data_IF_759840294171
#
_entry.id   IF_759840294171
#
_cell.length_a   1.000
_cell.length_b   1.000
_cell.length_c   1.000
_cell.angle_alpha   90.00
_cell.angle_beta   90.00
_cell.angle_gamma   90.00
#
_symmetry.space_group_name_H-M   'P 1'
#
loop_
_entity.id
_entity.type
_entity.pdbx_description
1 polymer ?
#
# COMPACT_ATOMS: atom_id res chain seq x y z
N UNK A 1 18.16 -13.86 17.44
CA UNK A 1 18.32 -13.46 16.01
C UNK A 1 17.72 -14.32 14.79
N UNK A 2 16.98 -13.62 14.07
CA UNK A 2 16.58 -14.41 12.87
C UNK A 2 17.99 -13.85 11.73
N UNK A 3 18.32 -15.16 11.62
CA UNK A 3 19.80 -15.17 10.54
C UNK A 3 18.87 -14.94 9.38
N UNK A 4 19.45 -14.54 8.03
CA UNK A 4 19.09 -13.48 6.92
C UNK A 4 19.48 -14.95 6.26
N UNK A 5 19.65 -16.04 6.74
CA UNK A 5 19.99 -17.20 5.55
C UNK A 5 21.62 -17.86 5.85
N UNK A 6 22.15 -19.15 4.96
CA UNK A 6 22.91 -19.78 5.42
C UNK A 6 23.94 -19.07 4.69
N UNK A 7 24.08 -17.96 4.29
CA UNK A 7 25.33 -17.03 3.56
C UNK A 7 26.16 -16.43 5.10
N UNK A 8 25.45 -16.03 5.97
CA UNK A 8 25.59 -15.47 7.50
C UNK A 8 26.36 -16.28 8.51
N UNK A 9 26.25 -17.65 8.37
CA UNK A 9 26.83 -18.39 9.17
C UNK A 9 27.97 -18.24 8.43
N UNK A 10 28.33 -18.88 7.14
CA UNK A 10 29.40 -19.33 6.85
C UNK A 10 30.52 -17.81 7.03
N UNK A 11 30.23 -16.83 6.82
CA UNK A 11 31.29 -15.49 7.38
C UNK A 11 31.49 -15.33 8.39
N UNK A 12 30.61 -15.81 9.60
CA UNK A 12 31.03 -15.52 11.01
C UNK A 12 31.05 -13.57 11.39
N UNK A 13 29.98 -13.76 10.64
CA UNK A 13 29.67 -12.11 10.69
C UNK A 13 28.61 -12.18 12.09
N UNK A 14 28.70 -10.83 12.84
CA UNK A 14 27.50 -10.65 14.11
C UNK A 14 26.06 -9.68 12.94
N UNK A 15 25.11 -10.42 12.85
CA UNK A 15 24.07 -10.32 12.29
C UNK A 15 23.22 -9.52 13.03
N UNK A 16 23.03 -8.54 13.01
CA UNK A 16 22.09 -7.33 13.78
C UNK A 16 20.62 -7.32 13.25
N UNK A 17 19.59 -7.21 13.56
CA UNK A 17 18.15 -6.83 12.84
C UNK A 17 17.99 -5.03 13.77
N UNK A 18 17.93 -4.35 12.53
CA UNK A 18 17.07 -2.98 12.92
C UNK A 18 15.46 -2.79 13.05
N UNK A 19 14.74 -3.05 13.67
CA UNK A 19 13.94 -3.02 12.98
C UNK A 19 13.02 -1.83 12.96
N UNK A 20 12.41 -1.42 11.81
CA UNK A 20 11.68 -0.19 11.80
C UNK A 20 12.84 0.73 10.98
N UNK A 21 13.99 0.37 10.81
CA UNK A 21 15.18 1.43 9.91
C UNK A 21 14.67 2.12 8.83
N UNK A 22 13.87 0.93 8.46
CA UNK A 22 13.24 1.00 6.92
C UNK A 22 12.07 1.98 6.74
N UNK A 23 11.53 1.66 7.97
CA UNK A 23 9.52 2.19 8.13
C UNK A 23 9.22 3.77 7.14
N UNK A 24 10.07 4.92 7.13
CA UNK A 24 9.97 5.89 6.66
C UNK A 24 10.34 5.81 5.15
N UNK A 25 11.13 5.07 4.71
CA UNK A 25 11.17 4.81 3.51
C UNK A 25 10.15 4.18 2.55
N UNK A 26 9.67 2.86 3.38
CA UNK A 26 8.31 2.37 2.73
C UNK A 26 7.10 3.01 3.00
N UNK A 27 7.01 3.66 4.18
CA UNK A 27 6.22 5.10 4.00
C UNK A 27 5.84 6.15 3.08
N UNK A 28 6.83 6.23 2.51
CA UNK A 28 6.84 7.07 1.25
C UNK A 28 6.50 6.15 0.03
N UNK A 29 7.18 5.44 -0.08
CA UNK A 29 6.63 4.05 -1.20
C UNK A 29 5.01 3.99 -1.16
N UNK A 30 4.71 3.93 0.16
CA UNK A 30 3.01 3.46 0.17
C UNK A 30 2.38 5.10 -0.54
N UNK A 31 2.28 6.41 0.13
CA UNK A 31 2.53 7.47 -0.09
C UNK A 31 2.59 7.43 -1.55
N UNK A 32 3.49 7.60 -2.27
CA UNK A 32 3.89 7.20 -4.14
C UNK A 32 2.87 6.83 -4.57
N UNK A 33 2.77 5.36 -4.41
CA UNK A 33 2.07 4.32 -4.80
C UNK A 33 0.54 4.97 -4.74
N UNK A 34 -0.27 5.21 -3.96
CA UNK A 34 -1.48 5.75 -3.40
C UNK A 34 -1.97 6.91 -4.66
N UNK A 35 -0.61 7.69 -4.49
CA UNK A 35 -0.86 9.27 -5.57
C UNK A 35 -1.07 8.87 -6.96
N UNK A 36 -0.04 8.19 -7.33
CA UNK A 36 0.19 7.34 -8.88
C UNK A 36 -1.38 6.34 -9.05
N UNK A 37 -1.90 6.05 -7.92
CA UNK A 37 -3.07 4.68 -8.66
C UNK A 37 -4.14 5.82 -8.35
N UNK A 38 -4.39 7.09 -7.93
CA UNK A 38 -5.51 7.98 -7.65
C UNK A 38 -5.14 8.65 -9.67
N UNK A 39 -4.14 8.79 -9.79
CA UNK A 39 -4.25 9.57 -10.85
C UNK A 39 -2.87 9.11 -11.82
N UNK A 40 -3.75 8.74 -13.08
CA UNK A 40 -2.49 7.19 -13.87
C UNK A 40 -1.33 8.47 -14.66
N UNK A 41 -0.28 8.82 -13.83
CA UNK A 41 0.82 9.44 -13.82
C UNK A 41 1.61 8.76 -14.83
N UNK A 42 2.16 8.02 -14.51
CA UNK A 42 2.92 6.75 -15.81
C UNK A 42 1.75 6.60 -16.87
N UNK A 43 0.99 6.71 -16.65
CA UNK A 43 0.25 6.41 -18.45
C UNK A 43 0.53 7.28 -18.93
N UNK A 44 0.06 9.00 -18.19
CA UNK A 44 0.00 10.02 -18.80
C UNK A 44 1.82 10.03 -19.36
N UNK A 45 2.70 10.09 -18.85
CA UNK A 45 4.06 10.16 -19.25
C UNK A 45 4.30 9.22 -20.53
N UNK A 46 3.77 7.80 -20.18
CA UNK A 46 4.47 7.01 -21.36
C UNK A 46 3.55 7.51 -22.70
N UNK A 47 2.14 8.17 -22.62
CA UNK A 47 1.25 8.76 -23.87
C UNK A 47 2.01 10.04 -24.16
N UNK A 48 2.30 11.10 -23.61
CA UNK A 48 2.91 12.30 -23.33
C UNK A 48 4.52 11.73 -24.17
N UNK A 49 4.79 10.80 -24.57
CA UNK A 49 6.13 10.30 -25.56
C UNK A 49 6.06 10.06 -26.34
N UNK A 50 5.11 9.29 -27.01
CA UNK A 50 4.23 9.27 -28.36
C UNK A 50 4.09 10.08 -29.09
N UNK A 51 3.93 11.25 -28.44
CA UNK A 51 3.10 12.62 -29.14
C UNK A 51 4.45 13.04 -29.89
N UNK A 52 4.10 13.53 -31.66
CA UNK A 52 4.79 13.97 -32.37
C UNK A 52 4.59 14.83 -33.28
N UNK A 53 5.23 15.62 -33.90
CA UNK A 53 4.84 16.43 -35.35
C UNK A 53 4.89 17.94 -34.56
N UNK A 54 4.34 19.05 -35.14
CA UNK A 54 4.19 20.70 -35.12
C UNK A 54 2.79 21.03 -34.08
N UNK A 55 2.03 20.17 -34.35
CA UNK A 55 0.70 20.51 -33.02
C UNK A 55 0.56 19.08 -32.04
N UNK A 56 1.55 19.37 -31.10
CA UNK A 56 1.93 18.44 -29.92
C UNK A 56 0.76 19.35 -28.96
N UNK A 57 0.43 20.33 -29.16
CA UNK A 57 -0.25 21.18 -27.52
C UNK A 57 -1.75 20.78 -28.08
N UNK A 58 -1.77 20.49 -29.19
CA UNK A 58 -3.59 20.25 -29.36
C UNK A 58 -3.94 18.63 -29.36
N UNK A 59 -3.03 17.72 -29.31
CA UNK A 59 -2.57 16.96 -29.52
C UNK A 59 -2.77 16.53 -27.41
N UNK A 60 -1.61 16.96 -26.69
CA UNK A 60 -1.78 17.40 -25.34
C UNK A 60 -3.63 17.40 -24.75
N UNK A 61 -3.52 18.93 -25.29
CA UNK A 61 -4.97 19.34 -25.24
C UNK A 61 -6.58 18.60 -25.03
N UNK A 62 -6.11 17.96 -26.25
CA UNK A 62 -7.36 16.56 -27.07
C UNK A 62 -7.24 15.47 -25.82
N UNK A 63 -6.33 15.07 -25.87
CA UNK A 63 -5.89 13.64 -24.69
C UNK A 63 -5.78 13.77 -23.43
N UNK A 64 -5.55 15.02 -22.70
CA UNK A 64 -5.02 14.80 -21.22
C UNK A 64 -6.54 14.50 -20.54
N UNK A 65 -7.16 14.55 -20.90
CA UNK A 65 -8.69 14.18 -19.93
C UNK A 65 -8.76 12.88 -19.69
N UNK A 66 -7.77 11.85 -20.56
CA UNK A 66 -7.97 10.15 -20.30
C UNK A 66 -7.08 9.96 -18.90
N UNK A 67 -6.51 11.10 -18.48
CA UNK A 67 -5.65 11.02 -17.47
C UNK A 67 -5.77 11.80 -16.29
N UNK A 68 -7.04 11.79 -16.28
CA UNK A 68 -7.93 12.84 -15.35
C UNK A 68 -7.80 11.56 -14.36
N UNK A 69 -7.44 12.04 -13.01
CA UNK A 69 -7.79 11.48 -11.68
C UNK A 69 -8.91 11.64 -10.35
N UNK A 70 -8.41 11.30 -9.58
CA UNK A 70 -9.25 11.98 -8.60
C UNK A 70 -8.65 12.02 -6.78
N UNK A 71 -9.08 13.04 -6.11
CA UNK A 71 -8.41 13.23 -5.18
C UNK A 71 -8.44 12.22 -4.05
N UNK A 72 -7.33 12.11 -3.02
CA UNK A 72 -7.61 11.35 -2.02
C UNK A 72 -8.13 11.89 -0.90
N UNK A 73 -8.17 12.93 -1.35
CA UNK A 73 -8.45 14.10 0.11
C UNK A 73 -10.29 13.67 0.46
N UNK A 74 -10.21 13.23 1.40
CA UNK A 74 -12.02 12.92 1.98
C UNK A 74 -12.29 10.98 1.73
N UNK A 75 -11.03 10.43 0.80
CA UNK A 75 -11.31 9.17 0.60
C UNK A 75 -10.71 8.53 2.20
N UNK A 76 -10.84 7.36 2.34
CA UNK A 76 -10.61 6.22 3.06
C UNK A 76 -9.48 5.50 3.18
N UNK A 77 -9.00 5.57 3.80
CA UNK A 77 -7.42 4.87 3.91
C UNK A 77 -7.62 3.70 4.68
N UNK A 78 -7.74 2.32 4.37
CA UNK A 78 -7.85 1.15 5.44
C UNK A 78 -5.95 0.43 5.72
N UNK A 79 -5.60 0.59 6.80
CA UNK A 79 -4.76 -0.22 7.10
C UNK A 79 -4.85 -1.27 7.69
N UNK A 80 -4.37 -2.21 7.77
CA UNK A 80 -4.21 -3.67 8.10
C UNK A 80 -2.60 -3.66 8.96
N UNK A 81 -2.64 -3.80 9.89
CA UNK A 81 -1.54 -3.60 10.80
C UNK A 81 -0.75 -1.96 11.22
N UNK A 82 -1.18 -1.63 12.28
CA UNK A 82 -0.55 -0.64 12.85
C UNK A 82 0.78 -0.35 13.45
N UNK A 83 1.93 -1.40 12.81
CA UNK A 83 3.06 -1.50 13.42
C UNK A 83 3.79 -0.18 12.81
N UNK A 84 5.07 -0.26 12.82
CA UNK A 84 6.23 1.16 12.82
C UNK A 84 6.05 1.80 11.68
N UNK A 85 5.55 1.28 10.40
CA UNK A 85 5.05 1.49 9.02
C UNK A 85 4.04 2.06 8.96
N UNK A 86 2.71 0.93 9.42
CA UNK A 86 1.72 1.62 9.30
C UNK A 86 0.70 2.38 10.55
N UNK A 87 1.74 2.81 11.05
CA UNK A 87 1.52 4.05 11.93
C UNK A 87 1.82 5.27 11.31
N UNK A 88 3.32 5.51 10.57
CA UNK A 88 3.87 6.48 9.99
C UNK A 88 2.72 6.46 8.31
N UNK A 89 2.39 5.61 8.08
CA UNK A 89 1.31 5.58 6.66
C UNK A 89 -0.04 6.47 7.48
N UNK A 90 -0.52 6.00 8.38
CA UNK A 90 -1.76 6.77 8.81
C UNK A 90 -1.80 8.05 8.90
N UNK A 91 -0.48 8.52 9.81
CA UNK A 91 -0.53 9.55 10.18
C UNK A 91 -0.29 10.77 8.84
N UNK A 92 0.66 10.31 8.12
CA UNK A 92 0.81 10.82 6.78
C UNK A 92 -0.18 10.94 6.07
N UNK A 93 -1.09 9.95 5.57
CA UNK A 93 -2.21 10.13 4.93
C UNK A 93 -3.40 11.01 5.57
N UNK A 94 -3.69 10.84 6.97
CA UNK A 94 -3.92 11.76 7.80
C UNK A 94 -4.19 13.19 7.38
N UNK A 95 -2.91 13.61 7.37
CA UNK A 95 -2.12 14.88 7.14
C UNK A 95 -2.39 15.26 5.71
N UNK A 96 -2.70 14.38 4.60
CA UNK A 96 -3.43 14.47 3.34
C UNK A 96 -4.52 14.65 3.31
N UNK A 97 -5.48 14.28 4.15
CA UNK A 97 -6.66 15.56 4.48
C UNK A 97 -7.68 13.83 4.02
N UNK A 98 -6.72 12.76 4.18
CA UNK A 98 -7.99 10.93 4.12
C UNK A 98 -8.45 10.78 5.63
N UNK A 99 -9.64 10.26 5.72
CA UNK A 99 -10.36 9.65 6.39
C UNK A 99 -9.13 8.47 6.77
N UNK A 100 -8.83 7.57 7.75
CA UNK A 100 -8.14 7.06 7.98
C UNK A 100 -8.58 5.99 9.45
N UNK A 101 -8.92 4.28 8.93
CA UNK A 101 -9.51 3.33 9.71
C UNK A 101 -8.08 1.99 9.89
N UNK A 102 -8.02 1.32 10.93
CA UNK A 102 -6.70 0.74 10.90
C UNK A 102 -7.17 0.02 12.13
N UNK A 103 -6.43 -1.31 11.51
CA UNK A 103 -6.59 -2.91 12.31
C UNK A 103 -5.59 -3.42 12.65
N UNK A 104 -4.77 -3.68 14.15
CA UNK A 104 -3.97 -4.36 14.52
C UNK A 104 -4.24 -5.28 15.87
N UNK A 105 -4.64 -6.04 15.80
CA UNK A 105 -5.06 -7.03 16.89
C UNK A 105 -3.67 -6.71 18.27
N UNK A 106 -2.42 -6.31 17.77
CA UNK A 106 -1.58 -6.39 18.65
C UNK A 106 -1.17 -5.03 18.83
N UNK A 107 -1.85 -3.93 18.56
CA UNK A 107 -0.82 -2.56 18.92
C UNK A 107 -0.81 -2.28 19.87
N UNK A 108 0.25 -1.81 20.66
CA UNK A 108 0.66 -1.50 21.83
C UNK A 108 0.39 -0.17 22.37
N UNK A 109 0.56 -0.02 23.52
CA UNK A 109 0.35 0.97 24.13
C UNK A 109 1.37 2.44 23.66
N UNK A 110 2.77 1.71 23.32
CA UNK A 110 3.25 3.10 22.82
C UNK A 110 3.13 2.92 21.75
N UNK A 111 2.60 2.52 20.76
CA UNK A 111 2.30 2.49 19.31
C UNK A 111 1.22 3.29 19.32
N UNK A 112 0.17 2.89 19.99
CA UNK A 112 -0.91 3.82 19.99
C UNK A 112 -0.85 5.14 20.38
N UNK A 113 0.35 5.65 21.38
CA UNK A 113 0.22 7.05 21.49
C UNK A 113 1.27 7.94 20.03
N UNK A 114 1.96 7.10 19.54
CA UNK A 114 2.62 7.86 18.04
C UNK A 114 1.25 7.75 17.05
N UNK A 115 0.34 7.17 17.13
CA UNK A 115 -0.76 7.55 16.44
C UNK A 115 -1.49 8.51 16.46
N UNK A 116 -2.44 9.21 15.28
CA UNK A 116 -3.25 10.30 15.36
C UNK A 116 -4.45 9.95 15.83
N UNK A 117 -4.85 10.69 17.04
CA UNK A 117 -6.00 10.63 17.84
C UNK A 117 -7.45 10.79 16.70
N UNK A 118 -7.30 11.02 15.37
CA UNK A 118 -7.87 10.87 14.51
C UNK A 118 -8.17 9.99 13.29
N UNK A 119 -7.77 8.92 13.99
CA UNK A 119 -6.99 7.56 12.97
C UNK A 119 -8.45 6.79 13.85
N UNK A 120 -8.81 6.24 13.64
CA UNK A 120 -10.37 5.24 13.95
C UNK A 120 -9.84 3.69 13.83
N UNK A 121 -9.91 3.51 15.15
CA UNK A 121 -9.43 2.30 15.08
C UNK A 121 -10.64 1.17 15.46
N UNK A 122 -10.53 -0.18 14.16
CA UNK A 122 -10.71 -0.92 13.86
C UNK A 122 -11.13 -2.27 14.98
N UNK A 123 -11.88 -2.48 15.39
CA UNK A 123 -12.53 -4.01 16.13
C UNK A 123 -11.89 -5.37 14.91
N UNK A 124 -12.37 -5.28 13.84
CA UNK A 124 -12.26 -6.71 12.98
C UNK A 124 -11.32 -6.06 11.35
N UNK A 125 -10.96 -6.93 10.80
CA UNK A 125 -10.44 -6.41 9.39
C UNK A 125 -11.38 -5.95 8.76
N UNK A 126 -12.70 -6.95 9.09
CA UNK A 126 -14.10 -6.61 8.00
C UNK A 126 -14.07 -5.18 8.11
N UNK A 127 -14.45 -4.46 9.07
CA UNK A 127 -14.50 -3.17 9.42
C UNK A 127 -13.26 -2.28 8.74
N UNK A 128 -12.61 -2.91 8.06
CA UNK A 128 -11.28 -1.86 7.28
C UNK A 128 -11.93 -1.94 5.97
N UNK A 129 -11.87 -3.28 5.78
CA UNK A 129 -12.55 -3.90 4.38
C UNK A 129 -13.78 -3.04 4.11
N UNK A 130 -14.85 -3.08 4.69
CA UNK A 130 -16.09 -2.76 4.15
C UNK A 130 -16.11 -1.09 4.30
N UNK A 131 -15.08 -0.26 4.93
CA UNK A 131 -14.61 1.29 5.42
C UNK A 131 -13.88 1.90 3.67
N UNK A 132 -13.26 1.31 3.18
CA UNK A 132 -11.89 1.28 2.87
C UNK A 132 -11.79 1.96 1.54
N UNK A 133 -11.39 2.98 0.64
CA UNK A 133 -11.42 3.26 -0.22
C UNK A 133 -9.90 2.86 -1.28
N UNK A 134 -9.36 2.57 -0.64
CA UNK A 134 -7.92 2.15 -0.44
C UNK A 134 -7.52 1.43 0.71
N UNK A 135 -6.88 0.45 0.77
CA UNK A 135 -6.05 -0.48 1.61
C UNK A 135 -4.43 -0.81 1.56
N UNK A 136 -3.85 -0.45 2.71
CA UNK A 136 -2.51 -0.69 2.62
C UNK A 136 -2.47 -2.05 3.78
N UNK A 137 -1.42 -3.05 3.63
CA UNK A 137 -0.92 -3.74 4.18
C UNK A 137 0.23 -4.04 4.84
N UNK A 138 0.06 -4.22 6.12
CA UNK A 138 2.21 -4.00 6.66
C UNK A 138 1.78 -4.73 7.71
N UNK A 139 1.45 -6.38 7.76
CA UNK A 139 2.07 -7.41 8.76
C UNK A 139 2.86 -7.89 7.63
N UNK A 140 3.28 -9.03 9.06
CA UNK A 140 4.57 -9.55 8.82
C UNK A 140 3.93 -10.96 8.01
N UNK A 141 4.32 -11.83 6.74
CA UNK A 141 4.24 -12.82 6.62
C UNK A 141 4.28 -14.17 7.29
N UNK A 142 3.18 -14.38 7.78
CA UNK A 142 3.16 -15.69 8.19
C UNK A 142 2.29 -16.90 8.13
N UNK A 143 2.04 -18.08 8.71
CA UNK A 143 0.82 -18.92 7.92
C UNK A 143 -0.68 -18.20 8.05
N UNK A 144 -0.80 -17.67 9.33
CA UNK A 144 -1.76 -16.83 9.76
C UNK A 144 -2.23 -15.51 8.96
N UNK A 145 -0.99 -14.82 8.58
CA UNK A 145 -1.40 -13.58 7.46
C UNK A 145 -1.19 -14.44 6.41
N UNK A 146 -1.12 -15.42 5.56
CA UNK A 146 -1.16 -15.64 4.23
C UNK A 146 -2.41 -15.55 3.58
N UNK A 147 -2.05 -14.68 2.57
CA UNK A 147 -3.12 -14.80 1.72
C UNK A 147 -4.35 -14.11 2.25
N UNK A 148 -3.93 -13.09 3.32
CA UNK A 148 -5.09 -11.81 4.01
C UNK A 148 -5.59 -11.35 2.76
N UNK A 149 -5.48 -11.21 1.43
CA UNK A 149 -6.14 -10.78 0.30
C UNK A 149 -6.40 -11.95 -0.39
N UNK A 150 -8.06 -12.29 -0.41
CA UNK A 150 -8.18 -13.35 -0.72
C UNK A 150 -9.90 -13.11 -1.63
N UNK A 151 -10.44 -14.16 -1.98
CA UNK A 151 -11.92 -14.03 -2.61
C UNK A 151 -12.76 -13.24 -1.83
N UNK A 152 -13.11 -14.26 -0.17
CA UNK A 152 -13.42 -14.04 0.79
C UNK A 152 -13.66 -12.63 1.87
N UNK A 153 -12.71 -11.62 0.97
CA UNK A 153 -12.14 -10.65 1.45
C UNK A 153 -12.32 -9.66 1.04
N UNK A 154 -12.05 -9.83 -0.50
CA UNK A 154 -11.80 -8.94 -1.70
C UNK A 154 -14.07 -8.92 -1.74
N UNK A 155 -14.90 -9.57 -1.53
CA UNK A 155 -15.69 -9.53 -1.44
C UNK A 155 -16.60 -8.89 -0.86
N UNK A 156 -15.77 -8.59 0.22
CA UNK A 156 -16.31 -7.29 1.73
C UNK A 156 -15.85 -6.27 1.37
N UNK A 157 -15.09 -5.93 0.22
CA UNK A 157 -14.05 -4.32 -0.09
C UNK A 157 -15.52 -4.17 -1.31
N UNK A 158 -15.48 -2.43 -1.11
CA UNK A 158 -15.97 -1.66 -1.88
C UNK A 158 -15.60 -2.06 -3.86
N UNK A 159 -16.49 -2.03 -4.38
CA UNK A 159 -16.05 -1.89 -5.99
C UNK A 159 -15.38 -0.70 -6.07
N UNK A 160 -14.21 -0.84 -6.77
CA UNK A 160 -13.02 -0.42 -7.26
C UNK A 160 -12.09 0.19 -6.32
N UNK A 161 -12.37 -0.94 -5.28
CA UNK A 161 -11.11 -0.43 -4.06
C UNK A 161 -9.57 -0.36 -4.89
N UNK A 162 -8.79 0.14 -4.16
CA UNK A 162 -7.02 0.38 -4.75
C UNK A 162 -6.71 -0.59 -3.06
N UNK A 163 -5.60 -1.06 -3.87
CA UNK A 163 -4.99 -2.28 -3.14
C UNK A 163 -3.53 -1.89 -2.85
N UNK A 164 -2.62 -1.83 -1.93
CA UNK A 164 -0.99 -1.19 -1.96
C UNK A 164 -0.46 -2.40 -1.08
N UNK A 165 0.11 -3.07 -1.89
CA UNK A 165 1.15 -4.45 -0.38
C UNK A 165 2.63 -4.16 -1.30
N UNK A 166 2.94 -3.34 -0.34
CA UNK A 166 4.54 -2.92 0.07
C UNK A 166 5.33 -3.61 1.04
N UNK A 167 4.36 -4.86 1.46
CA UNK A 167 5.15 -5.82 2.43
C UNK A 167 5.68 -6.86 1.55
N UNK A 168 4.82 -7.96 1.59
CA UNK A 168 5.29 -9.69 0.86
C UNK A 168 3.83 -10.00 0.10
N UNK A 169 4.91 -10.45 -0.69
CA UNK A 169 3.99 -11.02 -2.10
C UNK A 169 2.70 -11.88 -1.40
N UNK A 170 3.04 -12.91 -0.61
CA UNK A 170 2.48 -14.07 -0.32
C UNK A 170 0.82 -13.38 0.38
N UNK A 171 1.12 -12.40 1.07
CA UNK A 171 0.16 -11.28 1.65
C UNK A 171 -0.85 -11.49 0.94
N UNK A 172 -1.37 -11.55 -0.73
CA UNK A 172 -1.87 -11.52 -1.66
C UNK A 172 -2.16 -12.86 -2.37
N UNK A 173 -3.70 -13.11 -2.72
CA UNK A 173 -3.62 -14.65 -3.48
C UNK A 173 -4.12 -13.89 -4.80
N UNK A 174 -2.77 -14.67 -5.49
CA UNK A 174 -2.38 -14.17 -6.99
C UNK A 174 -3.91 -14.32 -7.90
N UNK A 175 -4.39 -15.79 -7.56
CA UNK A 175 -5.67 -15.99 -8.48
C UNK A 175 -6.99 -15.26 -7.95
N UNK A 176 -6.73 -15.01 -6.88
CA UNK A 176 -8.23 -13.88 -6.55
C UNK A 176 -8.20 -12.86 -7.26
N UNK A 177 -6.61 -12.19 -7.01
CA UNK A 177 -6.33 -10.67 -7.25
C UNK A 177 -6.86 -10.53 -8.88
N UNK A 178 -5.95 -11.54 -9.02
CA UNK A 178 -6.32 -11.32 -11.14
C UNK A 178 -7.91 -11.67 -11.21
N UNK A 179 -8.47 -12.45 -10.72
CA UNK A 179 -9.68 -12.25 -10.95
C UNK A 179 -10.72 -10.99 -10.86
N UNK A 180 -10.58 -10.56 -9.39
CA UNK A 180 -11.07 -9.26 -9.12
C UNK A 180 -10.61 -8.29 -9.83
N UNK A 181 -9.33 -8.01 -10.31
CA UNK A 181 -8.88 -7.00 -11.51
C UNK A 181 -9.75 -7.38 -12.62
N UNK A 182 -9.94 -8.43 -13.46
CA UNK A 182 -10.54 -8.51 -14.49
C UNK A 182 -11.98 -7.86 -14.46
N UNK A 183 -13.00 -8.38 -13.28
CA UNK A 183 -13.79 -8.27 -12.93
C UNK A 183 -14.61 -6.68 -12.25
N UNK A 184 -13.48 -5.63 -12.25
CA UNK A 184 -13.45 -4.52 -11.89
C UNK A 184 -13.89 -4.44 -10.75
N UNK A 185 -14.05 -4.82 -9.58
CA UNK A 185 -14.27 -5.35 -8.20
C UNK A 185 -12.64 -4.66 -7.10
N UNK A 186 -11.58 -4.95 -8.19
CA UNK A 186 -10.27 -4.37 -7.70
C UNK A 186 -9.83 -3.55 -8.81
N UNK A 187 -10.20 -2.21 -8.56
CA UNK A 187 -9.48 -1.13 -9.28
C UNK A 187 -7.97 -1.84 -10.32
N UNK A 188 -6.98 -1.53 -8.83
CA UNK A 188 -5.97 -1.47 -9.14
C UNK A 188 -4.87 -2.35 -7.69
N UNK A 189 -4.12 -2.68 -7.97
CA UNK A 189 -2.87 -3.92 -7.16
C UNK A 189 -1.67 -3.14 -7.07
N UNK A 190 -1.15 -2.14 -6.57
CA UNK A 190 0.37 -1.83 -6.36
C UNK A 190 1.21 -2.81 -5.69
N UNK A 191 1.75 -3.37 -5.76
CA UNK A 191 2.99 -4.18 -5.13
C UNK A 191 4.19 -4.61 -5.44
N UNK A 192 5.44 -4.08 -4.22
CA UNK A 192 6.45 -3.87 -4.30
C UNK A 192 7.40 -5.07 -3.16
N UNK A 193 8.50 -5.53 -3.09
CA UNK A 193 8.85 -6.11 -2.36
C UNK A 193 9.89 -5.24 -1.46
N UNK A 194 9.20 -3.84 -1.00
CA UNK A 194 10.33 -2.87 -0.53
C UNK A 194 10.82 -3.27 1.07
N UNK A 195 10.09 -3.76 1.79
CA UNK A 195 10.47 -4.52 3.04
C UNK A 195 11.45 -5.25 2.59
N UNK A 196 11.82 -5.82 1.87
CA UNK A 196 13.26 -6.88 1.48
C UNK A 196 13.94 -6.20 0.52
N UNK A 197 14.17 -4.74 0.03
CA UNK A 197 14.78 -4.23 -0.34
C UNK A 197 15.75 -3.23 0.54
N UNK A 198 16.80 -4.45 0.93
CA UNK A 198 17.76 -3.95 2.35
C UNK A 198 18.48 -2.18 1.30
N UNK A 199 18.48 -1.34 2.25
CA UNK A 199 19.13 -0.14 2.13
C UNK A 199 20.33 -0.35 0.90
N UNK A 200 20.32 -0.70 -0.35
CA UNK A 200 21.31 0.07 -1.15
C UNK A 200 21.45 1.56 -0.32
N UNK A 201 22.71 1.60 -0.29
CA UNK A 201 23.53 2.55 -0.47
C UNK A 201 24.44 2.50 -1.25
#
# INVERSE_FOLDING_TARGET
>A
LQSRGLGDVYKRQVVFNTPGANANAVKELVIAGMLLASRDVIGGVAWANTLTGDDVDKQVEKGKSNFAGCEIKGKTLGIIGLGAIGILVANAAYALGMEVIGYDPYLSVDSALKLSRHVKKANSPEEVYAAADYITIHVPLMDSTRNTINAETIAQMKDGVIILNFARGGLVNNADIKKALADGKVCLLYTSDAADEGLGV
#
